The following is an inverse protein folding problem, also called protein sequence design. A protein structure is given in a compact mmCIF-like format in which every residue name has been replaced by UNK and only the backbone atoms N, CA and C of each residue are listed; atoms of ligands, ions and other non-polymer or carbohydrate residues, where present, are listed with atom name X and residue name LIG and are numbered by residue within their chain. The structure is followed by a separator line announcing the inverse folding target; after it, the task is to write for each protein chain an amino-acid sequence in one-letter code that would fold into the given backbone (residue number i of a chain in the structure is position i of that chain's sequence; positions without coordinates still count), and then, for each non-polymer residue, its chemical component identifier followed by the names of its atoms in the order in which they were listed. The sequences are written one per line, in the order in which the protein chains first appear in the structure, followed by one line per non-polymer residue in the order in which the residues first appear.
data_IF_790806733405
#
_entry.id   IF_790806733405
#
_cell.length_a   1.000
_cell.length_b   1.000
_cell.length_c   1.000
_cell.angle_alpha   90.00
_cell.angle_beta   90.00
_cell.angle_gamma   90.00
#
_symmetry.space_group_name_H-M   'P 1'
#
loop_
_entity.id
_entity.type
_entity.pdbx_description
1 polymer ?
#
# COMPACT_ATOMS: atom_id res chain seq x y z
N UNK A 1 -18.98 10.36 -3.70
CA UNK A 1 -18.41 9.56 -2.45
C UNK A 1 -17.96 8.02 -3.02
N UNK A 2 -16.82 7.48 -2.45
CA UNK A 2 -16.40 6.09 -3.00
C UNK A 2 -17.28 5.30 -1.64
N UNK A 3 -17.57 3.93 -2.36
CA UNK A 3 -18.72 3.17 -1.85
C UNK A 3 -17.63 2.14 -0.98
N UNK A 4 -16.93 1.95 -1.35
CA UNK A 4 -15.84 0.91 -0.81
C UNK A 4 -14.16 1.75 0.11
N UNK A 5 -14.19 1.57 0.92
CA UNK A 5 -13.11 1.76 1.76
C UNK A 5 -12.20 0.74 2.41
N UNK A 6 -10.89 0.44 2.33
CA UNK A 6 -10.06 -0.14 2.80
C UNK A 6 -8.70 0.36 3.34
N UNK A 7 -7.98 -0.45 3.92
CA UNK A 7 -6.65 0.74 4.39
C UNK A 7 -5.36 -1.09 3.93
N UNK A 8 -4.56 0.01 2.95
CA UNK A 8 -3.45 -0.84 2.32
C UNK A 8 -2.02 -0.34 3.34
N UNK A 9 -1.18 -0.89 3.22
CA UNK A 9 0.41 -0.70 3.96
C UNK A 9 1.36 -1.44 2.39
N UNK A 10 2.23 -0.03 2.04
CA UNK A 10 2.95 -0.07 0.92
C UNK A 10 3.94 -0.18 1.53
N UNK A 11 5.13 -1.34 1.41
CA UNK A 11 6.43 -1.62 2.01
C UNK A 11 7.53 -1.40 0.46
N UNK A 12 8.09 -0.75 0.85
CA UNK A 12 9.34 -0.93 -0.80
C UNK A 12 10.45 -2.02 -0.49
N UNK A 13 10.61 -2.80 -1.50
CA UNK A 13 11.22 -3.72 -1.67
C UNK A 13 12.30 -3.55 -2.81
N UNK A 14 13.60 -2.97 -2.69
CA UNK A 14 14.34 -2.60 -4.00
C UNK A 14 13.46 -1.71 -4.58
N UNK A 15 13.66 -2.09 -6.24
CA UNK A 15 12.93 -1.14 -6.94
C UNK A 15 11.28 -0.88 -6.90
N UNK A 16 10.80 -1.90 -5.98
CA UNK A 16 9.02 -1.79 -6.10
C UNK A 16 8.97 -1.29 -4.56
N UNK A 17 7.41 -0.55 -4.60
CA UNK A 17 6.40 -0.91 -3.51
C UNK A 17 5.14 -2.12 -3.89
N UNK A 18 5.28 -2.76 -2.57
CA UNK A 18 4.30 -3.56 -2.24
C UNK A 18 3.40 -3.20 -1.68
N UNK A 19 2.29 -3.08 -2.37
CA UNK A 19 0.95 -2.45 -1.62
C UNK A 19 0.40 -3.74 -1.27
N UNK A 20 -0.13 -4.16 0.31
CA UNK A 20 -1.03 -4.92 0.64
C UNK A 20 -2.24 -4.95 1.34
N UNK A 21 -3.13 -5.33 0.66
CA UNK A 21 -4.86 -5.10 0.89
C UNK A 21 -5.11 -5.98 1.82
N UNK A 22 -4.74 -6.01 3.07
CA UNK A 22 -5.01 -7.57 4.05
C UNK A 22 -7.00 -7.49 3.97
N UNK A 23 -7.75 -6.47 3.67
CA UNK A 23 -8.99 -7.26 3.62
C UNK A 23 -9.27 -7.90 2.66
N UNK A 24 -8.89 -7.58 1.39
CA UNK A 24 -8.85 -8.43 0.03
C UNK A 24 -7.97 -9.61 -0.02
N UNK A 25 -6.96 -9.73 0.95
CA UNK A 25 -6.16 -10.84 1.07
C UNK A 25 -5.20 -10.65 -0.73
N UNK A 26 -4.87 -9.59 -0.90
CA UNK A 26 -4.49 -9.30 -2.57
C UNK A 26 -3.62 -8.17 -1.96
N UNK A 27 -2.33 -8.49 -3.18
CA UNK A 27 -0.79 -7.79 -3.54
C UNK A 27 -1.08 -6.93 -4.42
N UNK A 28 -0.22 -5.19 -4.36
CA UNK A 28 0.18 -4.55 -5.82
C UNK A 28 1.30 -4.36 -6.07
N UNK A 29 1.67 -4.06 -7.12
CA UNK A 29 3.01 -3.40 -7.11
C UNK A 29 3.17 -2.07 -7.68
N UNK A 30 4.12 -1.27 -7.20
CA UNK A 30 4.03 0.08 -7.85
C UNK A 30 5.53 0.30 -8.13
N UNK A 31 5.81 1.78 -8.96
CA UNK A 31 7.23 1.52 -8.73
C UNK A 31 7.62 2.94 -8.45
N UNK A 32 6.79 3.87 -8.38
CA UNK A 32 6.94 4.95 -7.67
C UNK A 32 5.92 5.50 -6.43
N UNK A 33 5.94 6.21 -5.33
CA UNK A 33 5.36 6.64 -4.62
C UNK A 33 3.80 6.96 -4.95
N UNK A 34 4.13 8.00 -5.88
CA UNK A 34 3.03 8.55 -6.68
C UNK A 34 2.07 7.35 -7.44
N UNK A 35 2.32 6.04 -7.27
CA UNK A 35 1.53 5.44 -8.13
C UNK A 35 0.95 4.51 -6.98
N UNK A 36 1.06 4.52 -5.76
CA UNK A 36 0.82 3.84 -4.82
C UNK A 36 -0.79 3.80 -4.92
N UNK A 37 -1.45 4.64 -4.25
CA UNK A 37 -3.02 5.40 -4.31
C UNK A 37 -3.61 4.56 -5.46
N UNK A 38 -3.22 5.27 -6.57
CA UNK A 38 -4.31 4.74 -8.26
C UNK A 38 -3.76 3.31 -8.27
N UNK A 39 -2.40 1.93 -8.07
CA UNK A 39 -2.21 0.89 -7.99
C UNK A 39 -3.26 0.22 -6.99
N UNK A 40 -3.52 0.68 -5.69
CA UNK A 40 -3.93 0.13 -4.92
C UNK A 40 -5.49 0.26 -5.32
N UNK A 41 -5.93 1.41 -5.86
CA UNK A 41 -7.52 1.26 -5.60
C UNK A 41 -7.71 0.64 -7.23
N UNK A 42 -7.00 0.47 -8.15
CA UNK A 42 -7.17 -0.29 -9.49
C UNK A 42 -7.10 -1.79 -8.83
N UNK A 43 -6.40 -1.92 -7.56
CA UNK A 43 -5.92 -3.90 -7.61
C UNK A 43 -7.27 -3.83 -6.60
N UNK A 44 -7.71 -3.14 -5.61
CA UNK A 44 -9.04 -3.60 -5.09
C UNK A 44 -10.38 -3.24 -6.07
N UNK A 45 -10.41 -2.46 -6.66
CA UNK A 45 -11.63 -2.54 -7.98
C UNK A 45 -11.56 -3.75 -8.67
N UNK A 46 -10.49 -4.35 -9.47
CA UNK A 46 -10.19 -5.79 -10.04
C UNK A 46 -11.15 -6.70 -9.27
N UNK A 47 -10.73 -6.72 -7.99
CA UNK A 47 -10.71 -7.92 -6.97
C UNK A 47 -12.68 -7.66 -6.69
N UNK A 48 -12.94 -6.82 -6.51
CA UNK A 48 -14.13 -6.12 -5.86
C UNK A 48 -15.26 -6.57 -7.44
N UNK A 49 -14.81 -6.42 -8.69
CA UNK A 49 -14.98 -6.41 -9.77
C UNK A 49 -16.18 -4.82 -9.84
N UNK A 50 -15.26 -3.69 -9.53
CA UNK A 50 -16.20 -2.65 -9.50
C UNK A 50 -15.40 -1.07 -10.17
N UNK A 51 -15.76 -0.28 -10.35
CA UNK A 51 -14.60 0.82 -10.80
C UNK A 51 -14.25 1.18 -9.95
N UNK A 52 -12.71 1.68 -10.08
CA UNK A 52 -11.85 1.71 -9.26
C UNK A 52 -12.08 3.32 -8.39
N UNK A 53 -12.75 4.13 -9.54
CA UNK A 53 -13.34 5.17 -9.05
C UNK A 53 -14.54 5.35 -7.56
N UNK A 54 -14.86 4.07 -7.44
CA UNK A 54 -16.03 3.63 -6.14
C UNK A 54 -15.08 3.45 -5.56
N UNK A 55 -13.86 3.16 -5.41
CA UNK A 55 -13.26 2.79 -4.03
C UNK A 55 -12.00 3.66 -3.64
N UNK A 56 -11.94 3.42 -1.97
CA UNK A 56 -10.83 4.47 -1.57
C UNK A 56 -9.96 3.82 -0.69
N UNK A 57 -9.04 3.89 -0.85
CA UNK A 57 -7.57 2.92 -0.26
C UNK A 57 -7.01 3.76 0.40
N UNK A 58 -6.77 3.98 1.81
CA UNK A 58 -5.82 4.49 2.77
C UNK A 58 -4.59 3.69 3.11
N UNK A 59 -3.65 4.24 2.50
CA UNK A 59 -2.29 3.60 2.17
C UNK A 59 -1.47 4.14 3.71
N UNK A 60 -0.63 3.57 3.93
CA UNK A 60 0.42 3.66 4.94
C UNK A 60 1.64 3.35 4.46
N UNK A 61 2.65 4.37 4.26
CA UNK A 61 3.62 3.66 3.32
C UNK A 61 4.63 3.44 5.29
N UNK A 62 5.37 2.12 4.75
CA UNK A 62 5.88 1.99 5.28
C UNK A 62 7.86 1.69 5.15
N UNK A 63 8.23 2.48 5.71
CA UNK A 63 10.01 3.01 5.41
C UNK A 63 10.82 1.86 5.91
N UNK A 64 11.34 1.12 5.47
CA UNK A 64 12.10 -0.09 6.17
C UNK A 64 13.38 0.84 6.66
N UNK A 65 13.49 0.88 8.47
CA UNK A 65 14.28 1.33 8.41
C UNK A 65 15.29 0.62 9.18
N UNK A 66 16.19 0.54 8.37
CA UNK A 66 17.36 -0.39 8.76
C UNK A 66 18.29 0.04 10.44
N UNK A 67 17.39 0.68 9.31
CA UNK A 67 17.51 0.66 10.04
C UNK A 67 17.64 1.27 10.57
N UNK A 68 17.66 1.63 11.18
CA UNK A 68 17.52 1.67 11.76
C UNK A 68 17.18 1.54 12.51
N UNK A 69 17.96 1.78 12.96
CA UNK A 69 18.11 1.50 13.80
C UNK A 69 17.89 1.28 14.81
N UNK A 70 18.82 1.79 14.85
CA UNK A 70 18.16 1.13 15.63
C UNK A 70 18.42 1.03 16.71
N UNK A 71 18.67 1.33 16.42
CA UNK A 71 18.77 1.52 17.12
C UNK A 71 18.65 1.17 17.91
N UNK A 72 18.63 1.67 17.69
CA UNK A 72 19.18 1.93 18.99
C UNK A 72 18.83 1.72 19.16
N UNK A 73 18.47 2.25 19.40
CA UNK A 73 19.04 1.79 19.49
C UNK A 73 18.75 1.98 20.08
N UNK A 74 18.66 2.87 19.63
CA UNK A 74 18.70 1.98 19.69
C UNK A 74 18.75 2.46 20.22
N UNK A 75 18.59 2.72 20.40
CA UNK A 75 18.40 2.68 20.72
C UNK A 75 18.78 2.24 19.67
N UNK A 76 18.89 2.64 20.49
CA UNK A 76 18.76 2.37 19.99
C UNK A 76 19.01 2.44 20.27
#
# INVERSE_FOLDING_TARGET
MPKYSFDATATRDGKWWFIEIPELDTVGQARTVSEISEVAREVAGLWLNVDPSDVEVNVRVRVHADTDRPEGTGTG
#
